data_IF_915145820392
#
_entry.id   IF_915145820392
#
_cell.length_a   1.000
_cell.length_b   1.000
_cell.length_c   1.000
_cell.angle_alpha   90.00
_cell.angle_beta   90.00
_cell.angle_gamma   90.00
#
_symmetry.space_group_name_H-M   'P 1'
#
loop_
_entity.id
_entity.type
_entity.pdbx_description
1 polymer ?
#
# COMPACT_ATOMS: atom_id res chain seq x y z
N UNK A 1 19.78 -38.73 14.67
CA UNK A 1 20.06 -37.62 13.63
C UNK A 1 19.92 -38.78 11.90
N UNK A 2 20.59 -39.39 11.99
CA UNK A 2 20.40 -39.72 10.58
C UNK A 2 19.27 -40.78 10.29
N UNK A 3 18.42 -41.66 11.02
CA UNK A 3 17.38 -41.97 10.62
C UNK A 3 15.82 -41.07 10.93
N UNK A 4 16.20 -39.58 11.23
CA UNK A 4 15.34 -38.45 10.86
C UNK A 4 15.58 -37.98 9.93
N UNK A 5 16.85 -37.95 8.99
CA UNK A 5 17.09 -37.51 7.75
C UNK A 5 16.35 -38.36 6.53
N UNK A 6 16.52 -39.50 6.89
CA UNK A 6 16.17 -40.49 5.75
C UNK A 6 14.70 -40.56 5.42
N UNK A 7 13.86 -40.00 6.61
CA UNK A 7 12.60 -40.37 6.78
C UNK A 7 12.06 -39.02 6.37
N UNK A 8 12.73 -37.67 6.37
CA UNK A 8 12.14 -36.76 5.52
C UNK A 8 12.50 -36.83 4.19
N UNK A 9 13.38 -37.44 3.40
CA UNK A 9 13.88 -37.36 1.97
C UNK A 9 12.70 -38.38 1.64
N UNK A 10 12.36 -39.16 2.42
CA UNK A 10 11.07 -39.96 1.84
C UNK A 10 10.20 -39.55 1.96
N UNK A 11 9.68 -38.31 2.56
CA UNK A 11 8.29 -37.69 2.61
C UNK A 11 8.23 -36.84 1.64
N UNK A 12 9.43 -35.99 0.86
CA UNK A 12 9.91 -35.37 0.09
C UNK A 12 9.36 -35.83 -1.07
N UNK A 13 10.07 -36.93 -1.20
CA UNK A 13 10.29 -38.06 -2.33
C UNK A 13 9.08 -38.37 -3.00
N UNK A 14 8.13 -38.55 -1.90
CA UNK A 14 6.66 -38.70 -2.29
C UNK A 14 6.00 -38.20 -2.66
N UNK A 15 6.02 -36.95 -1.79
CA UNK A 15 5.38 -35.49 -2.64
C UNK A 15 5.64 -35.26 -4.06
N UNK A 16 6.44 -35.48 -4.08
CA UNK A 16 6.73 -35.28 -5.44
C UNK A 16 6.20 -36.03 -6.80
N UNK A 17 5.92 -37.08 -6.53
CA UNK A 17 5.59 -38.41 -6.98
C UNK A 17 3.83 -38.48 -7.23
N UNK A 18 3.26 -37.90 -5.78
CA UNK A 18 1.95 -37.44 -6.30
C UNK A 18 1.42 -36.47 -7.10
N UNK A 19 2.70 -35.18 -7.68
CA UNK A 19 2.17 -33.42 -8.31
C UNK A 19 2.61 -34.41 -9.30
N UNK A 20 3.30 -35.37 -9.59
CA UNK A 20 3.77 -35.81 -11.42
C UNK A 20 2.36 -36.54 -11.95
N UNK A 21 1.67 -37.44 -10.78
CA UNK A 21 0.58 -37.97 -11.69
C UNK A 21 -1.18 -37.63 -11.76
N UNK A 22 -1.00 -36.09 -11.65
CA UNK A 22 -2.38 -35.08 -11.64
C UNK A 22 -1.96 -34.53 -12.97
N UNK A 23 -0.71 -34.83 -13.64
CA UNK A 23 -0.76 -33.83 -15.09
C UNK A 23 -0.89 -35.04 -15.71
N UNK A 24 -1.35 -36.44 -16.18
CA UNK A 24 -1.47 -37.09 -17.12
C UNK A 24 -2.70 -37.69 -17.52
N UNK A 25 -3.82 -36.63 -17.70
CA UNK A 25 -5.42 -36.96 -18.52
C UNK A 25 -5.82 -36.23 -19.03
N UNK A 26 -5.60 -35.88 -20.17
CA UNK A 26 -6.51 -35.19 -21.25
C UNK A 26 -6.06 -34.79 -22.80
N UNK A 27 -5.84 -35.47 -23.17
CA UNK A 27 -6.12 -35.54 -24.78
C UNK A 27 -7.37 -34.91 -25.33
N UNK A 28 -7.85 -33.77 -26.09
CA UNK A 28 -8.37 -33.89 -26.76
C UNK A 28 -9.13 -34.98 -28.09
N UNK A 29 -9.40 -35.54 -28.29
CA UNK A 29 -9.73 -36.63 -29.55
C UNK A 29 -10.45 -35.49 -30.44
N UNK A 30 -10.03 -35.43 -31.49
CA UNK A 30 -10.47 -35.15 -32.67
C UNK A 30 -11.51 -35.71 -33.46
N UNK A 31 -13.06 -35.03 -33.57
CA UNK A 31 -13.72 -35.51 -34.71
C UNK A 31 -13.71 -34.45 -35.96
N UNK A 32 -13.24 -34.54 -37.33
CA UNK A 32 -13.91 -33.80 -38.00
C UNK A 32 -15.08 -34.94 -38.50
N UNK A 33 -16.30 -33.70 -39.20
CA UNK A 33 -17.26 -33.99 -39.81
C UNK A 33 -17.75 -32.72 -39.85
N UNK A 34 -17.61 -32.24 -41.20
CA UNK A 34 -18.47 -31.37 -42.70
C UNK A 34 -19.70 -31.89 -42.50
N UNK A 35 -20.53 -30.80 -42.43
CA UNK A 35 -21.58 -30.48 -43.60
C UNK A 35 -21.93 -29.44 -43.84
N UNK A 36 -22.00 -28.83 -45.07
CA UNK A 36 -22.56 -27.84 -45.59
C UNK A 36 -24.10 -27.22 -45.56
N UNK A 37 -24.36 -26.25 -46.37
CA UNK A 37 -25.40 -25.27 -45.66
C UNK A 37 -26.87 -25.03 -46.35
N UNK A 38 -27.77 -24.81 -45.24
CA UNK A 38 -29.21 -24.78 -45.83
C UNK A 38 -29.72 -23.51 -45.48
N UNK A 39 -30.34 -22.59 -46.18
CA UNK A 39 -31.15 -21.18 -46.58
C UNK A 39 -31.69 -20.64 -45.29
N UNK A 40 -31.62 -19.63 -45.17
CA UNK A 40 -32.63 -18.51 -44.57
C UNK A 40 -34.21 -18.68 -45.14
N UNK A 41 -35.10 -17.91 -44.53
CA UNK A 41 -35.52 -16.77 -44.68
C UNK A 41 -35.96 -15.97 -43.47
N UNK A 42 -35.86 -14.91 -43.69
CA UNK A 42 -36.18 -12.91 -44.02
C UNK A 42 -37.87 -13.54 -42.78
N UNK A 43 -37.82 -12.36 -41.96
CA UNK A 43 -38.83 -11.65 -41.87
C UNK A 43 -38.43 -10.39 -40.30
N UNK A 44 -38.28 -8.84 -41.06
CA UNK A 44 -38.34 -8.17 -40.41
C UNK A 44 -39.57 -7.68 -39.61
N UNK A 45 -40.51 -6.62 -39.31
CA UNK A 45 -41.20 -5.99 -39.02
C UNK A 45 -40.54 -4.42 -39.11
N UNK A 46 -40.47 -3.86 -39.23
CA UNK A 46 -40.28 -2.18 -39.03
C UNK A 46 -41.19 -1.22 -38.29
N UNK A 47 -40.85 -0.48 -37.93
CA UNK A 47 -41.77 0.58 -37.34
C UNK A 47 -41.97 1.15 -35.96
N UNK A 48 -41.91 2.07 -34.93
CA UNK A 48 -42.08 3.14 -35.34
C UNK A 48 -41.03 4.62 -34.64
N UNK A 49 -40.92 5.52 -35.21
CA UNK A 49 -40.36 7.04 -34.71
C UNK A 49 -41.62 7.10 -33.79
N UNK A 50 -40.54 7.96 -32.89
CA UNK A 50 -41.30 8.37 -31.70
C UNK A 50 -40.21 9.54 -30.68
N UNK A 51 -39.82 10.52 -31.16
CA UNK A 51 -39.33 11.60 -30.68
C UNK A 51 -39.70 12.63 -29.86
N UNK A 52 -39.92 12.79 -28.64
CA UNK A 52 -40.29 13.98 -27.42
C UNK A 52 -39.72 14.88 -27.57
N UNK A 53 -39.14 15.95 -28.37
CA UNK A 53 -39.07 17.51 -28.22
C UNK A 53 -38.68 18.09 -26.41
N UNK A 54 -37.67 18.52 -25.75
CA UNK A 54 -37.99 19.06 -24.69
C UNK A 54 -38.28 20.05 -25.02
N UNK A 55 -38.97 20.65 -23.53
CA UNK A 55 -39.26 22.15 -23.48
C UNK A 55 -38.70 22.97 -22.99
N UNK A 56 -38.82 24.38 -22.85
CA UNK A 56 -37.92 25.32 -22.39
C UNK A 56 -37.19 25.49 -20.67
N UNK A 57 -36.42 25.36 -20.19
CA UNK A 57 -36.18 25.59 -18.67
C UNK A 57 -36.30 27.54 -18.72
N UNK A 58 -37.34 27.89 -17.62
CA UNK A 58 -37.18 28.99 -17.46
C UNK A 58 -36.24 29.71 -16.30
N UNK A 59 -35.40 30.78 -16.60
CA UNK A 59 -34.43 30.85 -16.05
C UNK A 59 -35.07 32.29 -14.83
N UNK A 60 -34.92 32.08 -13.29
CA UNK A 60 -35.44 33.11 -12.15
C UNK A 60 -34.53 34.32 -12.39
N UNK A 61 -35.24 35.77 -12.14
CA UNK A 61 -34.32 36.98 -12.13
C UNK A 61 -34.01 37.20 -11.06
N UNK A 62 -32.56 37.70 -10.78
CA UNK A 62 -32.23 38.32 -9.27
C UNK A 62 -33.10 39.77 -9.71
N UNK A 63 -33.52 40.00 -8.26
CA UNK A 63 -33.85 41.28 -7.67
C UNK A 63 -33.25 41.69 -6.32
N UNK A 64 -32.21 42.14 -6.23
CA UNK A 64 -31.68 42.80 -5.23
C UNK A 64 -32.54 43.99 -4.80
N UNK A 65 -32.39 43.87 -3.40
CA UNK A 65 -32.61 44.63 -2.29
C UNK A 65 -31.23 44.98 -1.06
N UNK A 66 -30.31 45.65 -0.93
CA UNK A 66 -29.70 46.71 -0.24
C UNK A 66 -30.72 46.69 1.09
N UNK A 67 -30.03 46.22 2.16
CA UNK A 67 -30.47 47.36 3.70
C UNK A 67 -28.94 46.83 4.24
N UNK A 68 -28.76 47.95 4.60
CA UNK A 68 -27.46 48.16 5.48
C UNK A 68 -28.14 48.43 6.62
N UNK A 69 -27.75 47.68 7.84
CA UNK A 69 -27.56 47.91 9.40
C UNK A 69 -26.43 47.93 10.20
N UNK A 70 -26.19 49.41 10.53
CA UNK A 70 -25.06 49.63 11.63
C UNK A 70 -24.58 48.41 12.54
N UNK A 71 -23.86 48.18 12.90
CA UNK A 71 -23.05 47.76 14.06
C UNK A 71 -23.26 49.16 15.36
N UNK A 72 -23.64 48.38 16.63
CA UNK A 72 -23.14 48.94 17.71
C UNK A 72 -21.82 48.64 18.35
N UNK A 73 -20.82 49.91 18.28
CA UNK A 73 -19.94 49.88 18.83
C UNK A 73 -19.77 49.33 20.43
N UNK A 74 -19.44 48.33 21.32
CA UNK A 74 -19.56 48.26 22.50
C UNK A 74 -17.79 48.13 22.79
N UNK A 75 -17.10 49.30 23.48
CA UNK A 75 -15.84 49.32 24.80
C UNK A 75 -15.67 48.38 25.23
N UNK A 76 -14.48 47.46 25.50
CA UNK A 76 -14.69 46.25 26.58
C UNK A 76 -12.93 46.53 26.75
N UNK A 77 -12.55 47.39 27.97
CA UNK A 77 -11.49 47.10 28.02
C UNK A 77 -10.35 45.84 28.31
N UNK A 78 -9.30 45.52 28.07
CA UNK A 78 -8.44 44.55 28.40
C UNK A 78 -8.34 44.43 30.15
N UNK A 79 -8.83 43.19 30.38
CA UNK A 79 -8.83 42.47 30.82
C UNK A 79 -7.68 41.45 31.02
N UNK A 80 -6.31 41.84 32.04
CA UNK A 80 -5.12 40.68 31.89
C UNK A 80 -5.50 39.81 32.28
N UNK A 81 -4.85 38.62 31.29
CA UNK A 81 -5.08 37.21 31.54
C UNK A 81 -3.93 36.80 31.77
N UNK A 82 -3.29 36.43 32.35
CA UNK A 82 -2.31 35.18 32.77
C UNK A 82 -2.13 34.24 31.98
N UNK A 83 -0.98 34.25 30.95
CA UNK A 83 -0.17 33.11 30.47
C UNK A 83 -0.13 32.18 31.39
N UNK A 84 -0.80 31.24 31.23
CA UNK A 84 -0.14 29.64 31.85
C UNK A 84 1.13 29.13 31.23
N UNK A 85 2.22 29.84 32.01
CA UNK A 85 3.59 29.60 31.70
C UNK A 85 3.51 27.68 31.72
N UNK A 86 3.16 26.93 31.25
CA UNK A 86 3.08 25.70 30.97
C UNK A 86 4.53 25.53 30.01
N UNK A 87 5.55 24.93 30.40
CA UNK A 87 6.64 24.44 29.41
C UNK A 87 6.13 23.26 28.72
N UNK A 88 5.88 23.77 27.26
CA UNK A 88 6.21 22.81 26.32
C UNK A 88 7.04 21.38 26.84
N UNK A 89 6.70 20.29 27.09
CA UNK A 89 7.52 19.20 26.77
C UNK A 89 8.23 18.88 25.78
N UNK A 90 9.24 19.56 25.19
CA UNK A 90 9.51 19.69 23.48
C UNK A 90 9.84 18.21 23.37
N UNK A 91 8.93 17.84 22.88
CA UNK A 91 9.13 15.84 22.70
C UNK A 91 10.24 15.67 21.70
N UNK A 92 11.12 14.72 21.89
CA UNK A 92 12.61 14.41 21.59
C UNK A 92 12.13 14.51 20.27
N UNK A 93 13.00 15.28 19.65
CA UNK A 93 13.07 15.39 18.26
C UNK A 93 13.78 13.97 17.13
N UNK A 94 13.11 13.74 16.07
CA UNK A 94 13.81 12.43 16.03
C UNK A 94 14.51 12.22 15.25
N UNK A 95 15.69 11.36 14.71
CA UNK A 95 16.96 11.57 14.39
C UNK A 95 16.81 12.11 12.98
N UNK A 96 17.68 13.12 12.60
CA UNK A 96 17.25 13.92 11.18
C UNK A 96 18.08 12.63 10.61
N UNK A 97 17.88 11.68 9.52
CA UNK A 97 18.27 10.73 8.65
C UNK A 97 18.72 11.61 7.57
N UNK A 98 19.72 12.14 6.93
CA UNK A 98 19.73 12.42 5.97
C UNK A 98 20.20 11.31 4.69
N UNK A 99 19.63 11.11 3.78
CA UNK A 99 19.85 9.91 2.68
C UNK A 99 20.45 11.08 1.58
N UNK A 100 21.90 11.68 1.90
CA UNK A 100 22.66 12.14 1.12
C UNK A 100 23.22 10.77 0.16
N UNK A 101 23.16 10.45 -1.69
CA UNK A 101 23.81 9.85 -2.08
C UNK A 101 24.27 10.25 -3.31
N UNK A 102 25.44 9.64 -3.75
CA UNK A 102 25.24 10.25 -5.07
C UNK A 102 24.69 9.20 -6.28
N UNK A 103 23.14 9.68 -6.05
CA UNK A 103 22.05 9.13 -6.98
C UNK A 103 22.44 7.58 -6.53
N UNK A 104 22.83 7.01 -5.66
CA UNK A 104 22.34 5.91 -5.49
C UNK A 104 21.89 4.84 -3.92
N UNK A 105 21.26 4.38 -3.92
CA UNK A 105 20.93 4.03 -2.44
C UNK A 105 22.16 3.61 -1.28
N UNK A 106 22.03 4.44 -0.35
CA UNK A 106 22.80 3.50 0.67
C UNK A 106 22.07 2.79 1.92
N UNK A 107 22.80 1.84 2.13
CA UNK A 107 22.26 1.34 3.60
C UNK A 107 22.79 2.19 4.48
N UNK A 108 21.08 2.18 5.03
CA UNK A 108 21.50 3.11 6.82
C UNK A 108 20.35 1.81 7.59
N UNK A 109 20.86 1.72 9.13
CA UNK A 109 20.08 1.17 9.76
C UNK A 109 18.84 2.20 10.19
N UNK A 110 17.46 1.69 10.36
CA UNK A 110 16.77 2.22 11.06
C UNK A 110 16.96 1.91 12.27
N UNK A 111 16.42 2.49 13.36
CA UNK A 111 16.67 1.99 14.62
C UNK A 111 15.63 0.77 14.85
N UNK A 112 16.08 -0.83 15.10
CA UNK A 112 15.29 -1.59 15.49
C UNK A 112 15.23 -2.43 16.96
N UNK A 113 15.28 -0.76 17.89
CA UNK A 113 14.96 -0.93 19.09
C UNK A 113 13.53 -1.50 19.78
N UNK A 114 13.22 -2.18 20.21
CA UNK A 114 11.83 -2.08 21.27
C UNK A 114 11.74 -1.54 22.51
N UNK A 115 12.49 -1.04 22.62
CA UNK A 115 12.00 0.39 23.84
C UNK A 115 11.87 -0.53 25.66
N UNK A 116 12.17 -1.96 25.29
CA UNK A 116 12.03 -2.60 26.36
C UNK A 116 10.08 -3.35 26.18
N UNK A 117 9.97 -2.81 25.31
CA UNK A 117 8.47 -4.06 24.87
C UNK A 117 9.03 -5.52 24.61
N UNK A 118 8.20 -6.29 24.93
CA UNK A 118 8.37 -7.79 23.95
C UNK A 118 7.89 -7.35 22.55
N UNK A 119 8.06 -8.53 21.82
CA UNK A 119 7.88 -8.67 20.49
C UNK A 119 6.85 -9.01 20.24
N UNK A 120 5.66 -10.00 20.99
CA UNK A 120 4.10 -9.76 21.47
C UNK A 120 3.78 -8.15 21.61
N UNK A 121 4.09 -7.72 22.64
CA UNK A 121 3.68 -6.27 22.63
C UNK A 121 3.26 -5.26 21.46
N UNK A 122 4.48 -5.85 20.52
CA UNK A 122 5.32 -4.76 19.90
C UNK A 122 3.96 -5.08 18.42
N UNK A 123 3.94 -6.25 18.25
CA UNK A 123 3.03 -7.04 16.90
C UNK A 123 1.37 -6.88 17.42
N UNK A 124 0.85 -6.76 18.42
CA UNK A 124 -0.19 -6.57 19.01
C UNK A 124 -0.83 -5.58 18.36
N UNK A 125 0.42 -4.49 18.47
CA UNK A 125 0.00 -3.06 18.13
C UNK A 125 -0.98 -3.02 16.71
N UNK A 126 -0.51 -3.63 15.62
CA UNK A 126 -0.91 -4.10 14.26
C UNK A 126 -2.50 -4.92 14.45
N UNK A 127 -3.08 -5.16 15.71
CA UNK A 127 -4.40 -5.81 15.40
C UNK A 127 -5.69 -5.13 14.81
N UNK A 128 -5.59 -3.76 14.09
CA UNK A 128 -6.53 -2.97 14.02
C UNK A 128 -6.00 -1.88 12.81
N UNK A 129 -4.86 -3.13 12.34
CA UNK A 129 -4.06 -2.46 11.23
C UNK A 129 -4.72 -3.16 9.91
N UNK A 130 -4.16 -2.11 9.14
CA UNK A 130 -4.57 -2.74 7.28
C UNK A 130 -3.17 -2.35 6.47
N UNK A 131 -2.28 -3.46 6.06
CA UNK A 131 -1.44 -3.74 5.22
C UNK A 131 -2.05 -3.09 3.64
N UNK A 132 -1.66 -2.11 3.15
CA UNK A 132 -2.07 -1.58 1.90
C UNK A 132 -1.17 -1.79 0.93
N UNK A 133 -0.79 -2.31 -0.48
CA UNK A 133 -0.18 -2.49 -1.49
C UNK A 133 -0.13 -3.59 -2.43
N UNK A 134 0.93 -3.37 -2.98
CA UNK A 134 0.69 -4.54 -4.27
C UNK A 134 1.18 -5.87 -3.79
N UNK A 135 2.12 -6.39 -5.07
CA UNK A 135 2.69 -7.62 -5.08
C UNK A 135 3.88 -8.09 -3.65
N UNK A 136 4.44 -7.06 -3.24
CA UNK A 136 5.45 -7.22 -2.30
C UNK A 136 4.63 -6.79 -1.16
N UNK A 137 3.45 -6.08 -0.88
CA UNK A 137 2.59 -6.51 0.21
C UNK A 137 2.10 -8.06 0.37
N UNK A 138 1.56 -8.50 -0.80
CA UNK A 138 1.06 -9.66 -0.76
C UNK A 138 2.16 -10.77 -0.65
N UNK A 139 3.40 -10.31 -0.63
CA UNK A 139 4.19 -11.24 -0.32
C UNK A 139 4.43 -11.54 1.10
N UNK A 140 4.39 -9.91 1.72
CA UNK A 140 4.64 -9.77 3.40
C UNK A 140 3.33 -10.71 4.15
N UNK A 141 1.78 -10.62 3.56
CA UNK A 141 0.60 -11.18 3.45
C UNK A 141 0.38 -12.85 3.86
N UNK A 142 1.67 -13.66 2.60
CA UNK A 142 1.73 -15.17 2.64
C UNK A 142 2.41 -15.08 3.81
N UNK A 143 3.64 -14.73 4.24
CA UNK A 143 4.84 -14.83 5.19
C UNK A 143 4.34 -14.87 6.38
N UNK A 144 3.30 -13.77 6.80
CA UNK A 144 2.54 -13.96 7.82
C UNK A 144 1.13 -14.84 7.81
N UNK A 145 0.72 -15.41 7.22
CA UNK A 145 0.08 -16.24 6.79
C UNK A 145 0.67 -17.66 7.17
N UNK A 146 2.45 -17.84 6.59
CA UNK A 146 2.99 -18.71 7.28
C UNK A 146 3.35 -18.87 9.02
N UNK A 147 3.91 -17.79 9.07
CA UNK A 147 3.96 -17.56 10.88
C UNK A 147 3.33 -18.11 11.47
N UNK A 148 2.03 -17.51 11.45
CA UNK A 148 0.74 -17.62 12.45
C UNK A 148 0.29 -18.96 12.60
N UNK A 149 0.98 -19.91 11.63
CA UNK A 149 0.90 -21.83 11.73
C UNK A 149 1.45 -22.05 12.85
N UNK A 150 2.29 -21.12 13.42
CA UNK A 150 3.26 -21.64 14.19
C UNK A 150 3.37 -20.59 15.49
N UNK A 151 2.95 -19.53 15.31
CA UNK A 151 2.69 -18.29 16.19
C UNK A 151 1.36 -17.42 16.16
N UNK A 152 0.78 -17.98 16.64
CA UNK A 152 -1.21 -17.21 16.86
C UNK A 152 -0.77 -15.86 16.98
N UNK A 153 0.41 -15.40 17.71
CA UNK A 153 -0.08 -13.49 17.84
C UNK A 153 0.88 -13.03 17.02
N UNK A 154 1.30 -14.00 15.99
CA UNK A 154 2.11 -13.23 15.01
C UNK A 154 1.81 -12.05 13.92
N UNK A 155 1.77 -10.40 14.30
CA UNK A 155 1.10 -9.40 14.12
C UNK A 155 -0.54 -9.89 14.19
N UNK A 156 -1.09 -10.12 14.79
CA UNK A 156 -1.99 -9.99 15.54
C UNK A 156 -3.14 -10.38 14.20
N UNK A 157 -4.50 -9.73 14.39
CA UNK A 157 -5.66 -10.13 14.09
C UNK A 157 -5.25 -8.58 12.14
N UNK A 158 -4.07 -8.49 11.73
CA UNK A 158 -4.00 -7.03 10.99
C UNK A 158 -4.57 -7.67 9.42
N UNK A 159 -4.70 -7.02 8.60
CA UNK A 159 -5.69 -6.99 7.80
C UNK A 159 -4.70 -6.55 6.47
N UNK A 160 -5.56 -7.30 5.05
CA UNK A 160 -4.15 -7.02 3.68
C UNK A 160 -5.23 -6.36 2.86
N UNK A 161 -5.43 -5.43 1.79
CA UNK A 161 -6.24 -4.95 1.01
C UNK A 161 -4.77 -4.51 -0.19
N UNK A 162 -4.73 -5.42 -0.92
CA UNK A 162 -2.98 -5.95 -1.75
C UNK A 162 -3.30 -6.42 -2.72
N UNK A 163 -2.80 -6.13 -4.22
CA UNK A 163 -3.48 -7.21 -5.51
C UNK A 163 -2.14 -6.83 -6.22
N UNK A 164 -1.69 -7.89 -6.87
CA UNK A 164 -0.45 -8.03 -8.02
C UNK A 164 -0.60 -6.87 -9.25
N UNK A 165 0.73 -5.97 -8.86
CA UNK A 165 0.41 -4.86 -9.98
C UNK A 165 -0.21 -3.56 -9.19
N UNK A 166 -0.72 -4.00 -8.65
CA UNK A 166 -1.35 -2.52 -7.99
C UNK A 166 -0.35 -1.43 -7.65
N UNK A 167 -0.81 -0.21 -7.56
CA UNK A 167 -0.19 1.10 -7.41
C UNK A 167 -0.90 2.30 -6.93
N UNK A 168 -0.72 3.56 -6.59
CA UNK A 168 -1.24 4.98 -6.33
C UNK A 168 -1.98 4.77 -7.75
N UNK A 169 -1.32 4.97 -8.87
CA UNK A 169 -2.81 5.27 -10.07
C UNK A 169 -3.96 4.64 -9.89
N UNK A 170 -3.21 3.56 -10.13
CA UNK A 170 -4.76 2.49 -10.53
C UNK A 170 -5.48 2.13 -9.06
N UNK A 171 -5.36 2.77 -7.82
CA UNK A 171 -5.87 3.13 -6.83
C UNK A 171 -6.61 3.89 -7.26
N UNK A 172 -6.66 5.00 -8.03
CA UNK A 172 -7.29 6.59 -8.62
C UNK A 172 -8.61 6.33 -9.47
N UNK A 173 -8.22 5.08 -9.82
CA UNK A 173 -8.96 4.58 -11.03
C UNK A 173 -10.54 3.94 -10.58
N UNK A 174 -11.16 4.44 -11.43
CA UNK A 174 -12.89 3.89 -11.01
C UNK A 174 -12.66 2.43 -10.76
N UNK A 175 -13.39 2.27 -9.88
CA UNK A 175 -13.95 0.56 -9.44
C UNK A 175 -14.64 0.07 -9.99
N UNK A 176 -14.05 -0.76 -11.20
CA UNK A 176 -14.86 -1.63 -12.23
C UNK A 176 -14.40 -2.86 -11.97
N UNK A 177 -15.18 -4.50 -12.19
CA UNK A 177 -14.80 -5.64 -12.43
C UNK A 177 -13.50 -5.61 -13.11
N UNK A 178 -12.80 -4.81 -13.92
CA UNK A 178 -11.77 -5.12 -14.42
C UNK A 178 -10.74 -4.37 -14.41
N UNK A 179 -10.91 -3.44 -13.26
CA UNK A 179 -9.54 -2.99 -12.50
C UNK A 179 -8.87 -3.86 -11.69
N UNK A 180 -7.51 -2.93 -11.35
CA UNK A 180 -7.00 -3.67 -10.39
C UNK A 180 -7.16 -3.74 -9.26
N UNK A 181 -8.41 -2.94 -8.70
CA UNK A 181 -8.76 -2.99 -7.43
C UNK A 181 -8.57 -4.39 -6.86
N UNK A 182 -8.20 -4.57 -5.25
CA UNK A 182 -8.52 -5.84 -4.53
C UNK A 182 -9.94 -5.68 -4.32
N UNK A 183 -10.18 -7.37 -3.69
CA UNK A 183 -11.80 -7.84 -3.43
C UNK A 183 -11.67 -7.49 -1.98
N UNK A 184 -12.73 -6.92 -1.21
CA UNK A 184 -13.38 -7.26 0.04
C UNK A 184 -14.31 -7.14 0.13
N UNK A 185 -14.91 -8.51 1.00
CA UNK A 185 -16.10 -8.70 1.18
C UNK A 185 -16.83 -9.85 -0.59
N UNK A 186 -15.78 -9.62 -1.09
CA UNK A 186 -16.21 -10.22 -2.03
C UNK A 186 -16.22 -9.61 -3.45
N UNK A 187 -16.20 -8.00 -3.16
CA UNK A 187 -16.52 -7.22 -3.96
C UNK A 187 -15.26 -6.12 -4.19
N UNK A 188 -14.74 -5.50 -5.61
CA UNK A 188 -13.87 -4.78 -5.87
C UNK A 188 -13.97 -3.71 -4.69
N UNK A 189 -13.07 -2.86 -4.13
CA UNK A 189 -13.50 -1.75 -3.47
C UNK A 189 -12.08 -0.97 -3.86
N UNK A 190 -12.36 0.48 -3.35
CA UNK A 190 -11.23 1.19 -3.26
C UNK A 190 -10.70 1.29 -1.51
N UNK A 191 -9.58 1.80 -2.10
CA UNK A 191 -8.92 1.34 -0.67
C UNK A 191 -9.38 2.48 0.41
N UNK A 192 -10.19 3.67 0.48
CA UNK A 192 -10.78 4.35 1.13
C UNK A 192 -12.01 3.58 1.28
N UNK A 193 -12.77 2.90 0.64
CA UNK A 193 -13.94 2.34 1.16
C UNK A 193 -13.93 0.85 1.95
N UNK A 194 -12.24 0.34 1.71
CA UNK A 194 -12.10 -1.02 2.30
C UNK A 194 -11.53 -0.78 3.69
N UNK A 195 -11.10 0.42 3.71
CA UNK A 195 -10.44 0.34 4.90
C UNK A 195 -11.77 0.54 6.33
N UNK A 196 -13.38 2.16 5.38
CA UNK A 196 -13.69 2.08 5.97
C UNK A 196 -14.42 0.45 6.81
N UNK A 197 -15.24 -0.15 5.60
CA UNK A 197 -15.47 -1.39 6.18
C UNK A 197 -14.77 -2.35 7.18
N UNK A 198 -13.18 -2.40 6.69
CA UNK A 198 -12.36 -2.85 7.82
C UNK A 198 -12.28 -2.39 9.08
N UNK A 199 -13.30 -0.82 9.61
CA UNK A 199 -12.96 -0.44 10.72
C UNK A 199 -11.43 -0.37 10.80
N UNK A 200 -10.47 -0.17 10.07
CA UNK A 200 -9.02 0.11 9.89
C UNK A 200 -9.00 1.06 11.04
N UNK A 201 -8.26 1.36 12.13
CA UNK A 201 -7.40 2.59 12.94
C UNK A 201 -6.05 2.68 11.86
N UNK A 202 -5.42 2.01 11.64
CA UNK A 202 -4.46 2.39 10.57
C UNK A 202 -4.07 1.34 9.51
N UNK A 203 -3.62 2.88 8.58
CA UNK A 203 -3.12 1.84 7.19
C UNK A 203 -1.69 2.04 6.77
N UNK A 204 -1.02 0.83 6.52
CA UNK A 204 0.05 0.87 6.34
C UNK A 204 0.69 0.70 4.88
N UNK A 205 0.57 1.70 3.95
CA UNK A 205 0.86 1.62 2.93
C UNK A 205 2.62 1.19 1.67
N UNK A 206 2.09 0.12 1.43
CA UNK A 206 3.76 0.52 0.33
C UNK A 206 3.09 0.26 -1.43
N UNK A 207 4.03 1.40 -2.06
CA UNK A 207 3.73 1.65 -3.36
C UNK A 207 4.41 2.03 -4.09
N UNK A 208 4.90 1.85 -5.69
CA UNK A 208 5.74 3.36 -6.00
C UNK A 208 6.32 2.33 -7.21
N UNK A 209 6.81 1.09 -7.00
CA UNK A 209 7.16 -0.04 -7.82
C UNK A 209 6.57 0.55 -9.41
N UNK A 210 5.47 0.12 -9.06
CA UNK A 210 4.15 -0.16 -10.39
C UNK A 210 3.95 1.08 -11.03
N UNK A 211 4.29 2.33 -10.19
CA UNK A 211 3.80 3.79 -10.88
C UNK A 211 4.88 4.23 -11.59
N UNK A 212 5.86 4.05 -11.35
CA UNK A 212 7.40 4.69 -11.91
C UNK A 212 7.62 5.26 -13.08
N UNK A 213 7.40 3.72 -13.35
CA UNK A 213 7.33 2.95 -15.48
C UNK A 213 5.91 3.85 -15.79
N UNK A 214 5.42 4.41 -15.45
CA UNK A 214 3.21 4.60 -16.19
C UNK A 214 3.93 6.01 -16.08
N UNK A 215 3.75 6.68 -14.59
CA UNK A 215 3.21 8.03 -14.19
C UNK A 215 4.99 8.86 -14.17
N UNK A 216 5.95 8.18 -14.09
CA UNK A 216 7.54 9.00 -13.70
C UNK A 216 7.42 9.26 -12.30
N UNK A 217 8.24 9.77 -11.81
CA UNK A 217 8.85 9.92 -10.44
C UNK A 217 7.10 11.23 -10.05
N UNK A 218 7.33 12.47 -10.74
CA UNK A 218 6.65 13.53 -10.33
C UNK A 218 4.78 13.09 -10.52
N UNK A 219 4.68 12.11 -11.20
CA UNK A 219 2.88 11.54 -11.50
C UNK A 219 2.92 10.77 -10.71
N UNK A 220 3.55 10.20 -9.90
CA UNK A 220 3.61 9.39 -8.72
C UNK A 220 3.24 9.42 -7.46
N UNK A 221 3.88 10.60 -7.17
CA UNK A 221 4.06 11.68 -6.10
C UNK A 221 2.40 12.43 -5.71
N UNK A 222 2.57 12.99 -7.20
CA UNK A 222 0.72 13.69 -7.28
C UNK A 222 -0.36 12.47 -6.65
N UNK A 223 -0.30 11.20 -7.74
CA UNK A 223 -1.10 10.24 -7.33
C UNK A 223 -1.00 9.66 -5.97
N UNK A 224 -0.23 9.91 -4.59
CA UNK A 224 -0.08 9.65 -3.96
C UNK A 224 -0.51 10.36 -2.70
N UNK A 225 -0.39 11.80 -3.56
CA UNK A 225 -0.55 12.65 -2.64
C UNK A 225 -2.54 12.89 -2.62
N UNK A 226 -2.99 12.75 -3.97
CA UNK A 226 -4.48 12.20 -4.18
C UNK A 226 -5.05 11.15 -3.50
N UNK A 227 -4.28 10.28 -3.76
CA UNK A 227 -4.49 8.59 -2.48
C UNK A 227 -4.78 9.16 -1.02
N UNK A 228 -3.97 9.99 -0.42
CA UNK A 228 -3.93 10.23 1.05
C UNK A 228 -4.91 11.30 1.37
N UNK A 229 -5.38 11.86 0.65
CA UNK A 229 -6.33 13.05 0.30
C UNK A 229 -7.99 12.39 0.39
N UNK A 230 -8.61 10.95 -0.28
CA UNK A 230 -9.13 10.54 -0.61
C UNK A 230 -9.13 9.42 0.75
N UNK A 231 -8.51 9.08 1.35
CA UNK A 231 -8.60 7.98 2.18
C UNK A 231 -9.00 9.27 3.39
N UNK A 232 -8.50 10.16 4.16
CA UNK A 232 -8.45 11.02 5.02
C UNK A 232 -9.93 11.84 5.00
N UNK A 233 -10.61 11.69 3.40
CA UNK A 233 -12.14 12.36 3.15
C UNK A 233 -13.24 11.15 3.80
N UNK A 234 -12.41 10.12 3.90
CA UNK A 234 -13.79 9.22 3.93
C UNK A 234 -13.26 8.58 5.65
N UNK A 235 -12.18 8.58 5.96
CA UNK A 235 -11.46 7.63 6.97
C UNK A 235 -10.93 8.90 7.99
N UNK A 236 -11.76 10.21 8.52
CA UNK A 236 -10.97 11.31 8.94
C UNK A 236 -9.88 11.08 10.24
N UNK A 237 -10.21 9.65 10.76
CA UNK A 237 -9.46 9.70 11.86
C UNK A 237 -8.54 8.11 12.13
N UNK A 238 -8.27 7.55 10.61
CA UNK A 238 -7.05 6.63 10.14
C UNK A 238 -5.95 7.34 10.64
N UNK A 239 -4.84 6.43 11.29
CA UNK A 239 -3.58 6.80 10.96
C UNK A 239 -2.78 5.97 9.75
N UNK A 240 -2.08 7.19 8.89
CA UNK A 240 -0.92 6.48 8.07
C UNK A 240 -0.14 6.46 8.52
N UNK A 241 0.74 5.34 7.73
CA UNK A 241 2.07 5.14 7.59
C UNK A 241 2.84 4.65 6.23
N UNK A 242 3.33 4.89 5.92
CA UNK A 242 4.19 4.71 3.89
C UNK A 242 5.40 3.81 4.65
N UNK A 243 5.53 2.62 3.90
CA UNK A 243 6.99 2.02 3.55
C UNK A 243 7.52 2.66 2.36
N UNK A 244 8.66 2.31 2.54
CA UNK A 244 9.65 2.66 1.25
C UNK A 244 8.95 1.72 0.25
N UNK A 245 9.11 2.41 -1.38
CA UNK A 245 8.88 1.48 -2.31
C UNK A 245 10.32 0.66 -2.52
N UNK A 246 10.26 -0.46 -2.81
CA UNK A 246 11.63 -1.60 -2.69
C UNK A 246 12.53 -1.73 -3.79
N UNK A 247 13.91 -1.51 -3.53
CA UNK A 247 14.61 -1.24 -4.63
C UNK A 247 14.98 -2.79 -5.15
N UNK A 248 15.79 -2.97 -6.47
CA UNK A 248 15.81 -4.01 -7.71
C UNK A 248 16.87 -5.09 -6.93
N UNK A 249 16.97 -5.53 -8.05
CA UNK A 249 17.88 -6.96 -8.09
C UNK A 249 19.51 -5.97 -9.30
N UNK A 250 20.60 -6.50 -8.98
CA UNK A 250 21.50 -5.50 -9.46
C UNK A 250 21.41 -6.43 -11.31
N UNK A 251 21.05 -5.74 -12.04
CA UNK A 251 21.38 -6.06 -13.57
C UNK A 251 19.83 -6.14 -14.22
N UNK A 252 18.47 -6.01 -13.30
CA UNK A 252 17.36 -6.60 -13.44
C UNK A 252 16.38 -5.11 -13.65
N UNK A 253 17.31 -3.82 -13.32
CA UNK A 253 16.70 -2.41 -13.50
C UNK A 253 16.74 -2.55 -14.81
N UNK A 254 15.17 -1.50 -15.41
CA UNK A 254 14.38 -1.19 -16.54
C UNK A 254 15.31 1.03 -16.72
N UNK A 255 14.76 1.13 -17.98
CA UNK A 255 15.32 2.66 -18.38
C UNK A 255 14.34 3.56 -17.04
N UNK A 256 13.25 3.26 -16.66
CA UNK A 256 12.74 4.13 -15.75
C UNK A 256 12.40 3.91 -14.43
N UNK A 257 12.18 2.32 -14.15
CA UNK A 257 12.73 1.65 -12.65
C UNK A 257 13.79 1.10 -12.40
N UNK A 258 14.27 1.90 -11.44
CA UNK A 258 16.22 1.48 -11.71
C UNK A 258 15.92 2.45 -9.93
N UNK A 259 17.40 1.79 -9.13
CA UNK A 259 17.30 2.33 -7.96
C UNK A 259 17.83 3.68 -7.48
N UNK A 260 18.40 4.01 -8.94
CA UNK A 260 18.17 5.70 -8.27
C UNK A 260 17.10 6.75 -8.69
N UNK A 261 15.97 5.94 -9.42
CA UNK A 261 14.67 6.58 -9.59
C UNK A 261 13.87 6.07 -8.28
N UNK A 262 14.15 4.97 -7.96
CA UNK A 262 13.68 4.38 -6.78
C UNK A 262 13.98 5.25 -5.62
N UNK A 263 15.24 5.50 -5.46
CA UNK A 263 15.15 6.60 -4.59
C UNK A 263 15.12 7.95 -4.27
N UNK A 264 14.77 8.74 -5.58
CA UNK A 264 14.25 9.65 -5.52
C UNK A 264 12.63 9.97 -5.35
N UNK A 265 11.79 8.73 -5.92
CA UNK A 265 10.46 8.86 -5.46
C UNK A 265 10.79 8.03 -3.87
N UNK A 266 11.37 7.72 -3.33
CA UNK A 266 11.59 7.20 -2.06
C UNK A 266 11.73 8.67 -0.84
N UNK A 267 12.30 9.57 -1.52
CA UNK A 267 12.88 10.87 -0.99
C UNK A 267 11.48 11.32 -0.70
N UNK A 268 10.59 11.64 -2.30
CA UNK A 268 9.73 12.39 -2.38
C UNK A 268 8.29 12.04 -1.91
N UNK A 269 8.24 10.83 -1.26
CA UNK A 269 7.31 9.86 -0.67
C UNK A 269 7.43 10.82 0.95
N UNK A 270 8.48 10.46 1.81
CA UNK A 270 9.13 10.60 2.72
C UNK A 270 8.69 12.59 2.77
N UNK A 271 9.28 13.19 2.12
CA UNK A 271 8.60 14.56 2.25
C UNK A 271 7.46 14.73 2.31
N UNK A 272 6.44 14.39 1.47
CA UNK A 272 4.67 14.30 1.58
C UNK A 272 5.09 13.89 3.22
N UNK A 273 5.18 12.95 3.43
CA UNK A 273 5.45 12.17 4.92
C UNK A 273 5.06 12.79 5.98
N UNK A 274 6.48 13.85 5.54
CA UNK A 274 7.03 14.96 6.64
C UNK A 274 6.27 16.02 7.02
N UNK A 275 5.59 16.84 5.44
CA UNK A 275 5.05 17.54 5.48
C UNK A 275 3.04 16.95 6.01
N UNK A 276 2.92 16.07 6.05
CA UNK A 276 1.32 15.84 6.57
C UNK A 276 1.96 14.58 7.97
N UNK A 277 2.61 14.86 8.77
CA UNK A 277 3.18 14.38 10.11
C UNK A 277 2.86 13.03 9.49
N UNK A 278 2.71 11.55 8.65
CA UNK A 278 2.77 10.43 8.37
C UNK A 278 4.06 9.83 8.89
N UNK A 279 4.30 8.84 9.10
CA UNK A 279 5.23 8.43 9.72
C UNK A 279 5.92 7.59 8.55
N UNK A 280 7.10 8.02 8.01
CA UNK A 280 7.39 7.18 6.61
C UNK A 280 8.43 5.77 7.38
N UNK A 281 8.57 4.94 6.49
CA UNK A 281 8.72 3.68 7.22
C UNK A 281 9.97 3.24 6.40
N UNK A 282 11.35 3.36 6.33
CA UNK A 282 12.66 2.69 5.34
C UNK A 282 13.24 1.91 5.17
N UNK A 283 12.29 0.52 4.94
CA UNK A 283 12.52 -0.59 5.20
C UNK A 283 13.37 -1.06 3.85
N UNK A 284 13.12 -0.61 2.75
CA UNK A 284 13.96 -0.67 1.76
C UNK A 284 15.41 -0.67 1.46
N UNK A 285 16.10 0.13 2.47
CA UNK A 285 17.40 0.04 3.30
C UNK A 285 18.14 -0.33 3.70
N UNK A 286 17.27 -1.29 4.24
CA UNK A 286 18.00 -2.58 5.58
C UNK A 286 18.14 -4.02 4.38
N UNK A 287 17.35 -3.85 3.13
CA UNK A 287 17.44 -4.96 1.97
C UNK A 287 18.49 -4.39 0.97
N UNK A 288 19.29 -3.97 0.89
CA UNK A 288 20.21 -3.66 -0.07
C UNK A 288 21.67 -3.87 0.75
N UNK A 289 22.68 -4.44 -0.43
CA UNK A 289 23.87 -4.37 -0.31
C UNK A 289 24.74 -3.25 -0.02
N UNK A 290 26.39 -3.01 -0.02
CA UNK A 290 27.16 -1.94 -0.57
C UNK A 290 27.20 -1.16 -1.83
N UNK A 291 26.48 -1.48 -2.51
CA UNK A 291 26.40 -0.94 -4.18
C UNK A 291 24.46 -0.82 -4.31
N UNK A 292 23.97 -0.73 -3.12
CA UNK A 292 22.12 -0.49 -3.34
C UNK A 292 21.91 -1.34 -4.37
N UNK A 293 21.86 -2.64 -4.03
CA UNK A 293 21.44 -3.29 -4.60
C UNK A 293 20.63 -4.41 -3.78
N UNK A 294 19.51 -5.12 -4.33
CA UNK A 294 18.75 -5.90 -3.45
C UNK A 294 19.54 -7.48 -3.62
N UNK A 295 20.49 -8.08 -2.63
CA UNK A 295 21.52 -9.50 -2.75
C UNK A 295 20.47 -10.91 -2.54
N UNK A 296 20.82 -11.97 -3.44
CA UNK A 296 20.56 -12.75 -3.56
C UNK A 296 19.70 -13.58 -2.33
N UNK A 297 19.89 -13.36 -1.26
CA UNK A 297 19.76 -13.40 0.15
C UNK A 297 17.88 -13.01 0.24
N UNK A 298 17.72 -11.80 -0.07
CA UNK A 298 16.74 -10.92 0.21
C UNK A 298 15.64 -10.99 -1.12
N UNK A 299 15.92 -11.45 -2.48
CA UNK A 299 15.64 -11.36 -3.69
C UNK A 299 15.10 -12.88 -4.25
N UNK A 300 14.10 -13.05 -4.86
CA UNK A 300 13.31 -14.17 -4.59
C UNK A 300 12.69 -14.33 -6.33
N UNK A 301 12.99 -13.59 -7.07
CA UNK A 301 13.09 -13.85 -8.50
C UNK A 301 14.39 -12.82 -9.62
N UNK A 302 15.20 -12.13 -8.66
CA UNK A 302 16.08 -11.37 -8.97
C UNK A 302 15.36 -10.44 -9.80
N UNK A 303 14.32 -9.80 -9.33
CA UNK A 303 13.75 -8.60 -9.77
C UNK A 303 13.31 -7.86 -8.84
N UNK A 304 12.22 -7.77 -8.15
CA UNK A 304 11.51 -6.71 -7.51
C UNK A 304 11.19 -7.40 -6.07
N UNK A 305 10.48 -8.73 -6.21
CA UNK A 305 10.16 -8.98 -4.93
C UNK A 305 11.06 -10.10 -4.10
N UNK A 306 10.13 -10.47 -2.66
CA UNK A 306 10.99 -10.24 -1.72
C UNK A 306 10.88 -12.14 -1.31
N UNK A 307 12.01 -12.51 -0.81
CA UNK A 307 12.31 -13.81 0.10
C UNK A 307 11.46 -13.76 0.98
N UNK A 308 11.51 -14.81 2.23
CA UNK A 308 11.04 -14.80 3.52
C UNK A 308 12.02 -14.27 4.53
N UNK A 309 13.61 -14.20 4.18
CA UNK A 309 15.05 -13.56 5.18
C UNK A 309 14.35 -12.18 4.71
N UNK A 310 13.89 -11.73 3.87
CA UNK A 310 13.55 -9.97 3.59
C UNK A 310 12.66 -9.55 4.79
N UNK A 311 10.97 -10.87 4.56
CA UNK A 311 10.54 -10.19 5.41
C UNK A 311 10.81 -10.76 6.76
N UNK A 312 11.50 -11.51 7.62
CA UNK A 312 12.18 -11.32 9.05
C UNK A 312 12.58 -9.90 8.92
N UNK A 313 13.19 -9.54 8.19
CA UNK A 313 13.78 -7.59 8.42
C UNK A 313 12.51 -7.00 8.40
N UNK A 314 11.70 -6.89 7.63
CA UNK A 314 10.07 -6.24 7.54
C UNK A 314 9.60 -6.51 9.09
N UNK A 315 9.79 -7.53 9.66
CA UNK A 315 8.94 -7.85 11.26
C UNK A 315 9.46 -7.36 12.05
N UNK A 316 10.94 -6.93 12.01
CA UNK A 316 11.95 -6.40 13.23
C UNK A 316 11.74 -4.87 12.80
N UNK A 317 12.05 -4.22 11.69
CA UNK A 317 11.68 -2.76 11.64
C UNK A 317 10.35 -2.44 12.17
N UNK A 318 9.36 -3.27 11.63
CA UNK A 318 7.67 -2.69 12.08
C UNK A 318 7.39 -2.89 13.37
N UNK A 319 8.06 -3.90 13.54
CA UNK A 319 8.14 -4.31 15.64
C UNK A 319 8.75 -2.85 16.33
N UNK A 320 9.37 -2.13 15.57
CA UNK A 320 10.40 -0.56 15.78
C UNK A 320 9.79 0.10 16.19
N UNK A 321 8.76 0.31 14.80
CA UNK A 321 7.53 1.53 14.43
C UNK A 321 6.97 1.41 15.64
N UNK A 322 5.99 0.06 16.11
CA UNK A 322 4.63 0.02 17.06
C UNK A 322 5.76 -0.02 18.35
N UNK A 323 6.76 -0.09 18.63
CA UNK A 323 7.39 0.03 20.04
C UNK A 323 7.55 1.82 20.33
N UNK A 324 8.05 2.44 19.31
CA UNK A 324 7.78 4.30 18.97
C UNK A 324 6.35 4.29 19.26
N UNK A 325 5.57 3.87 18.74
CA UNK A 325 4.30 4.45 19.15
C UNK A 325 3.40 4.35 20.46
N UNK A 326 3.92 2.83 20.67
CA UNK A 326 3.88 2.53 21.87
C UNK A 326 4.20 3.32 23.07
N UNK A 327 5.76 4.10 23.05
CA UNK A 327 6.61 4.78 24.10
C UNK A 327 5.99 6.04 23.76
N UNK A 328 5.74 6.49 22.55
CA UNK A 328 5.33 8.13 22.24
C UNK A 328 6.50 8.83 22.04
N UNK A 329 7.49 7.58 21.24
CA UNK A 329 9.13 8.18 20.72
C UNK A 329 8.74 9.07 18.97
N UNK A 330 9.46 9.89 18.61
CA UNK A 330 9.44 10.70 17.55
C UNK A 330 9.83 9.28 16.39
N UNK A 331 9.25 9.50 15.24
CA UNK A 331 9.79 8.77 14.07
C UNK A 331 10.78 9.43 13.49
N UNK A 332 12.14 8.46 12.98
CA UNK A 332 12.89 9.38 12.16
C UNK A 332 12.46 10.20 11.54
N UNK A 333 12.68 11.05 11.02
CA UNK A 333 12.70 12.32 10.12
C UNK A 333 13.76 11.98 8.47
N UNK A 334 13.17 12.18 7.29
CA UNK A 334 14.26 11.40 6.39
C UNK A 334 14.21 12.81 5.53
N UNK A 335 15.07 13.15 5.24
CA UNK A 335 15.55 14.50 3.82
C UNK A 335 15.90 13.68 2.82
#
# INVERSE_FOLDING_TARGET
MKKMINIISIVMALLIMITAFCFAGCTPKENNSTPEPTAQPTSEPQIEDGTPTPAPVATPQQTGTNTETEAPTADISPESTEEPTGTASELPVGDDINIETNGLPTRFTMPTELYGLSKAECEAWFEDACFVGDSVVLGWKNYNSLMLQNDPGFFGNTRFFCEGSYGFGHALEPVTEDSLHPRYGGEKRSIEDALQLMNAKKAIICFGVNDISIYGIDGTLDNCRELISRIYAKNPNIKLYFISAMYMYKGSEKPKLNNANLLLLNRGIAEICNELNIPFINIASHLIDEEGFVPDEYSSDHYVHQTYAAYDVWAEVLRSVAARELKGIAHPVFH
#
